data_IF_814510797854
#
_entry.id   IF_814510797854
#
_cell.length_a   1.000
_cell.length_b   1.000
_cell.length_c   1.000
_cell.angle_alpha   90.00
_cell.angle_beta   90.00
_cell.angle_gamma   90.00
#
_symmetry.space_group_name_H-M   'P 1'
#
loop_
_entity.id
_entity.type
_entity.pdbx_description
1 polymer ?
#
# COMPACT_ATOMS: atom_id res chain seq x y z
N UNK A 1 39.84 -41.08 79.95
CA UNK A 1 37.90 -41.57 80.14
C UNK A 1 37.65 -42.29 78.89
N UNK A 2 37.61 -43.20 78.80
CA UNK A 2 36.84 -44.01 77.41
C UNK A 2 35.19 -43.88 77.54
N UNK A 3 35.27 -44.00 76.17
CA UNK A 3 34.62 -45.00 75.73
C UNK A 3 32.67 -45.21 75.60
N UNK A 4 32.09 -44.94 74.89
CA UNK A 4 30.52 -45.73 74.36
C UNK A 4 29.54 -45.61 74.48
N UNK A 5 28.52 -45.81 72.83
CA UNK A 5 27.16 -46.35 73.34
C UNK A 5 26.32 -45.52 73.15
N UNK A 6 25.64 -45.52 71.82
CA UNK A 6 24.33 -46.46 71.12
C UNK A 6 23.24 -45.97 71.58
N UNK A 7 22.05 -45.41 70.82
CA UNK A 7 21.33 -45.75 69.65
C UNK A 7 20.25 -44.73 68.97
N UNK A 8 20.11 -44.64 68.21
CA UNK A 8 19.25 -45.09 67.18
C UNK A 8 17.80 -44.49 67.31
N UNK A 9 17.16 -43.94 66.53
CA UNK A 9 16.16 -43.49 65.79
C UNK A 9 16.02 -42.15 64.75
N UNK A 10 16.02 -42.27 63.31
CA UNK A 10 14.97 -43.09 62.31
C UNK A 10 14.15 -42.25 62.13
N UNK A 11 14.07 -40.62 61.51
CA UNK A 11 12.55 -40.40 61.19
C UNK A 11 12.93 -40.37 59.24
N UNK A 12 12.33 -41.22 58.34
CA UNK A 12 12.05 -41.14 57.43
C UNK A 12 11.25 -40.07 56.35
N UNK A 13 11.32 -38.85 56.12
CA UNK A 13 11.01 -38.55 54.78
C UNK A 13 11.04 -38.16 53.50
N UNK A 14 11.07 -39.23 52.37
CA UNK A 14 10.87 -39.33 51.34
C UNK A 14 10.27 -38.57 50.87
N UNK A 15 10.59 -37.01 50.71
CA UNK A 15 9.77 -36.49 49.82
C UNK A 15 10.93 -36.47 48.16
N UNK A 16 10.48 -37.37 47.25
CA UNK A 16 10.50 -37.33 45.84
C UNK A 16 10.00 -36.09 45.83
N UNK A 17 11.03 -35.24 45.50
CA UNK A 17 10.68 -34.22 44.62
C UNK A 17 11.23 -34.72 43.35
N UNK A 18 10.45 -35.06 42.53
CA UNK A 18 10.51 -35.26 41.25
C UNK A 18 11.47 -33.45 40.59
N UNK A 19 12.24 -33.53 40.22
CA UNK A 19 13.23 -32.66 39.55
C UNK A 19 12.16 -32.72 37.95
N UNK A 20 10.95 -32.32 37.57
CA UNK A 20 10.90 -32.00 36.64
C UNK A 20 11.70 -30.58 36.17
N UNK A 21 12.74 -31.32 35.45
CA UNK A 21 13.39 -30.79 34.47
C UNK A 21 12.26 -30.01 33.37
N UNK A 22 12.01 -28.48 33.83
CA UNK A 22 11.54 -27.93 32.53
C UNK A 22 12.71 -27.54 31.80
N UNK A 23 12.65 -28.11 30.85
CA UNK A 23 13.43 -27.81 29.71
C UNK A 23 12.40 -26.09 29.03
N UNK A 24 13.53 -25.41 29.80
CA UNK A 24 13.81 -23.67 29.08
C UNK A 24 14.22 -24.08 28.33
N UNK A 25 13.85 -24.60 27.28
CA UNK A 25 14.78 -24.46 25.87
C UNK A 25 14.14 -22.88 25.57
N UNK A 26 14.58 -21.85 26.36
CA UNK A 26 14.71 -20.39 25.98
C UNK A 26 15.65 -20.23 25.32
N UNK A 27 15.39 -20.72 23.85
CA UNK A 27 16.55 -19.72 22.89
C UNK A 27 17.45 -18.55 22.86
N UNK A 28 18.67 -18.71 23.82
CA UNK A 28 19.10 -17.68 23.78
C UNK A 28 19.90 -16.51 22.91
N UNK A 29 19.47 -17.22 21.63
CA UNK A 29 19.81 -16.53 20.55
C UNK A 29 18.23 -15.83 19.87
N UNK A 30 16.89 -16.05 20.43
CA UNK A 30 16.15 -15.63 20.29
C UNK A 30 15.70 -13.95 20.17
N UNK A 31 15.31 -12.90 19.24
CA UNK A 31 14.83 -12.10 19.82
C UNK A 31 13.58 -11.77 20.51
N UNK A 32 13.59 -10.74 21.65
CA UNK A 32 13.04 -10.23 22.37
C UNK A 32 11.91 -9.57 22.35
N UNK A 33 10.59 -9.81 22.99
CA UNK A 33 9.68 -8.70 22.32
C UNK A 33 9.83 -7.45 22.81
N UNK A 34 10.83 -7.13 24.10
CA UNK A 34 11.55 -5.92 24.54
C UNK A 34 12.60 -5.41 23.37
N UNK A 35 13.01 -6.09 22.12
CA UNK A 35 14.20 -5.74 21.35
C UNK A 35 13.80 -4.51 20.84
N UNK A 36 14.62 -3.73 20.36
CA UNK A 36 14.52 -2.35 19.58
C UNK A 36 15.04 -3.17 18.23
N UNK A 37 14.31 -2.74 17.36
CA UNK A 37 15.16 -3.36 15.60
C UNK A 37 15.11 -1.61 15.34
N UNK A 38 16.43 -2.06 14.66
CA UNK A 38 16.47 -0.61 13.76
C UNK A 38 16.79 -0.97 11.89
N UNK A 39 15.92 -0.34 11.31
CA UNK A 39 16.80 -0.34 9.90
C UNK A 39 17.26 0.62 9.60
N UNK A 40 18.45 0.64 8.79
CA UNK A 40 19.42 1.92 8.16
C UNK A 40 19.25 1.95 6.64
N UNK A 41 19.32 2.84 6.34
CA UNK A 41 19.76 2.75 4.73
C UNK A 41 20.24 4.30 4.66
N UNK A 42 21.42 4.05 3.92
CA UNK A 42 22.66 5.20 3.18
C UNK A 42 23.54 5.04 2.20
N UNK A 43 23.69 6.21 1.46
CA UNK A 43 24.70 5.94 0.69
C UNK A 43 24.36 5.63 -0.79
N UNK A 44 23.25 5.44 -0.65
CA UNK A 44 22.22 5.32 -2.29
C UNK A 44 22.10 6.40 -2.84
N UNK A 45 22.18 6.84 -4.18
CA UNK A 45 21.62 8.02 -4.78
C UNK A 45 20.82 8.51 -4.22
N UNK A 46 20.03 9.59 -3.47
CA UNK A 46 19.16 10.32 -2.58
C UNK A 46 18.87 11.61 -2.72
N UNK A 47 17.85 12.53 -2.15
CA UNK A 47 17.78 13.91 -2.23
C UNK A 47 18.60 14.36 -0.41
N UNK A 48 19.44 15.11 -0.91
CA UNK A 48 20.67 15.38 0.51
C UNK A 48 19.97 15.58 1.95
N UNK A 49 19.20 15.76 1.31
CA UNK A 49 18.15 15.93 2.92
C UNK A 49 17.55 14.37 3.67
N UNK A 50 17.66 13.76 2.97
CA UNK A 50 17.24 12.24 2.84
C UNK A 50 18.14 11.38 2.93
N UNK A 51 19.78 11.77 2.74
CA UNK A 51 20.77 10.86 2.93
C UNK A 51 20.95 9.90 3.58
N UNK A 52 20.24 9.47 4.90
CA UNK A 52 20.09 8.82 6.16
C UNK A 52 18.37 8.38 6.35
N UNK A 53 17.84 7.25 6.53
CA UNK A 53 16.85 6.51 6.46
C UNK A 53 16.64 5.90 7.54
N UNK A 54 16.17 6.01 8.54
CA UNK A 54 16.04 4.92 9.95
C UNK A 54 14.72 4.71 10.57
N UNK A 55 14.20 3.57 10.24
CA UNK A 55 13.30 3.00 10.86
C UNK A 55 13.54 2.47 12.24
N UNK A 56 13.06 2.81 13.37
CA UNK A 56 13.34 2.55 14.44
C UNK A 56 11.94 1.92 15.32
N UNK A 57 11.59 0.72 15.75
CA UNK A 57 10.19 -0.27 15.83
C UNK A 57 10.86 -0.19 17.62
N UNK A 58 10.25 -0.31 18.66
CA UNK A 58 10.30 -0.70 19.81
C UNK A 58 9.06 -1.42 20.01
N UNK A 59 8.49 -1.59 21.68
CA UNK A 59 7.30 -2.16 22.13
C UNK A 59 6.34 -0.95 22.03
N UNK A 60 6.17 -0.05 21.84
CA UNK A 60 5.50 1.03 21.83
C UNK A 60 5.15 2.08 20.34
N UNK A 61 5.72 2.08 19.86
CA UNK A 61 6.28 3.18 18.63
C UNK A 61 6.62 2.21 17.88
N UNK A 62 6.06 3.27 16.07
CA UNK A 62 7.22 2.72 15.15
C UNK A 62 7.55 4.19 14.65
N UNK A 63 9.02 4.79 14.89
CA UNK A 63 9.64 5.96 14.26
C UNK A 63 10.38 5.53 13.49
N UNK A 64 9.87 6.85 12.30
CA UNK A 64 10.82 6.80 10.90
C UNK A 64 11.34 8.53 10.50
N UNK A 65 12.43 8.54 10.24
CA UNK A 65 13.53 9.26 10.69
C UNK A 65 14.81 9.37 9.25
N UNK A 66 14.72 10.82 8.91
CA UNK A 66 15.22 11.46 7.51
C UNK A 66 16.51 12.70 8.57
N UNK A 67 18.09 11.87 7.56
CA UNK A 67 18.93 12.93 8.61
C UNK A 67 19.77 13.20 7.07
N UNK A 68 20.58 14.39 7.15
CA UNK A 68 21.15 14.35 6.24
C UNK A 68 22.90 13.96 5.97
N UNK A 69 23.59 14.63 4.80
CA UNK A 69 24.63 13.81 5.22
C UNK A 69 25.90 14.35 6.35
N UNK A 70 25.37 15.92 7.05
CA UNK A 70 25.89 15.86 7.88
C UNK A 70 25.50 15.17 9.92
N UNK A 71 24.48 14.48 9.43
CA UNK A 71 23.48 13.10 10.59
C UNK A 71 22.70 14.31 10.81
N UNK A 72 22.21 15.97 10.42
CA UNK A 72 20.87 16.79 10.91
C UNK A 72 19.69 15.93 10.64
N UNK A 73 18.86 16.18 11.83
CA UNK A 73 17.48 15.25 11.46
C UNK A 73 16.43 16.60 10.57
N UNK A 74 15.89 16.09 9.58
CA UNK A 74 15.53 16.91 8.54
C UNK A 74 13.87 16.56 8.57
N UNK A 75 13.25 14.89 9.09
CA UNK A 75 12.27 14.87 9.62
C UNK A 75 12.10 13.47 10.29
N UNK A 76 10.89 13.48 10.85
CA UNK A 76 10.64 12.61 11.75
C UNK A 76 8.94 12.19 11.92
N UNK A 77 8.80 11.09 11.89
CA UNK A 77 7.15 10.50 11.66
C UNK A 77 7.06 9.40 12.96
N UNK A 78 6.34 9.43 14.18
CA UNK A 78 6.36 8.71 14.71
C UNK A 78 4.20 7.99 14.96
N UNK A 79 4.42 6.81 14.81
CA UNK A 79 3.13 6.19 15.45
C UNK A 79 3.28 4.77 16.67
N UNK A 80 2.20 5.29 17.05
CA UNK A 80 1.94 3.53 17.79
C UNK A 80 2.30 2.58 17.61
N UNK A 81 2.49 0.94 17.82
CA UNK A 81 2.50 0.01 17.33
C UNK A 81 1.54 -0.59 18.19
N UNK A 82 0.39 -1.58 17.89
CA UNK A 82 0.01 -2.35 18.23
C UNK A 82 0.73 -3.86 18.63
N UNK A 83 0.48 -4.56 20.17
CA UNK A 83 0.66 -5.33 20.49
C UNK A 83 0.67 -7.10 18.97
N UNK A 84 -0.29 -6.88 18.65
CA UNK A 84 -0.35 -7.74 17.83
C UNK A 84 0.43 -7.89 16.05
N UNK A 85 0.43 -6.24 15.87
CA UNK A 85 1.60 -6.20 14.68
C UNK A 85 2.86 -6.76 15.20
N UNK A 86 3.39 -5.95 16.84
CA UNK A 86 4.47 -5.86 17.26
C UNK A 86 5.04 -7.45 17.48
N UNK A 87 4.14 -8.88 18.14
CA UNK A 87 4.37 -10.29 17.92
C UNK A 87 4.64 -10.74 16.70
N UNK A 88 3.68 -10.60 15.48
CA UNK A 88 4.29 -10.63 14.60
C UNK A 88 5.43 -10.38 13.92
N UNK A 89 5.96 -9.49 14.12
CA UNK A 89 7.26 -8.86 13.46
C UNK A 89 8.37 -9.35 14.24
N UNK A 90 7.77 -9.59 15.81
CA UNK A 90 9.24 -10.61 16.81
C UNK A 90 9.22 -12.19 15.77
N UNK A 91 8.19 -12.70 15.62
CA UNK A 91 8.05 -14.07 15.53
C UNK A 91 8.59 -13.96 13.90
N UNK A 92 8.42 -13.33 13.18
CA UNK A 92 8.97 -12.70 11.85
C UNK A 92 10.69 -13.06 11.71
N UNK A 93 11.03 -12.41 12.95
CA UNK A 93 12.42 -12.05 12.96
C UNK A 93 13.45 -13.61 13.59
N UNK A 94 12.32 -14.48 14.79
CA UNK A 94 12.58 -15.78 15.12
C UNK A 94 12.72 -16.93 13.84
N UNK A 95 11.78 -16.55 13.36
CA UNK A 95 11.26 -17.93 12.49
C UNK A 95 12.11 -17.66 11.30
N UNK A 96 12.96 -16.74 11.00
CA UNK A 96 14.29 -16.59 9.79
C UNK A 96 15.55 -16.48 10.52
N UNK A 97 15.79 -16.94 11.52
CA UNK A 97 16.75 -17.09 12.39
C UNK A 97 17.58 -15.90 12.16
N UNK A 98 17.15 -14.56 12.90
CA UNK A 98 17.83 -12.83 12.13
C UNK A 98 19.02 -13.26 13.01
N UNK A 99 18.98 -13.52 14.35
CA UNK A 99 20.11 -13.95 15.27
C UNK A 99 21.60 -14.75 14.40
N UNK A 100 21.58 -15.60 13.86
CA UNK A 100 22.23 -16.59 13.29
C UNK A 100 22.79 -16.33 11.96
N UNK A 101 22.04 -14.97 11.26
CA UNK A 101 22.23 -14.65 9.67
C UNK A 101 23.89 -14.48 9.87
N UNK A 102 24.97 -14.07 8.46
CA UNK A 102 25.69 -13.58 8.22
C UNK A 102 25.81 -12.03 8.71
N UNK A 103 26.50 -11.50 9.09
CA UNK A 103 26.76 -10.17 9.24
C UNK A 103 26.59 -9.05 7.77
N UNK A 104 27.49 -10.08 6.95
CA UNK A 104 27.46 -9.19 5.31
C UNK A 104 27.08 -9.81 4.61
N UNK A 105 25.93 -9.00 3.68
CA UNK A 105 26.01 -9.75 2.35
C UNK A 105 26.30 -8.80 1.16
N UNK A 106 27.31 -9.45 0.02
CA UNK A 106 27.68 -9.14 -0.95
C UNK A 106 27.49 -10.22 -2.29
N UNK A 107 27.29 -9.30 -3.35
CA UNK A 107 27.02 -9.78 -4.26
C UNK A 107 28.09 -10.76 -4.46
N UNK A 108 27.96 -12.09 -5.11
CA UNK A 108 28.53 -13.42 -5.34
C UNK A 108 29.25 -13.33 -6.83
N UNK A 109 30.21 -14.05 -6.24
CA UNK A 109 31.36 -13.91 -8.07
C UNK A 109 30.15 -14.74 -9.20
N UNK A 110 30.08 -13.61 -10.33
CA UNK A 110 29.27 -13.64 -11.46
C UNK A 110 28.03 -12.85 -11.30
N UNK A 111 27.39 -12.06 -10.09
CA UNK A 111 26.32 -11.63 -9.82
C UNK A 111 26.19 -10.31 -10.52
N UNK A 112 25.41 -9.59 -11.18
CA UNK A 112 26.16 -8.24 -11.82
C UNK A 112 26.13 -6.99 -10.66
N UNK A 113 26.01 -6.41 -10.17
CA UNK A 113 26.91 -5.51 -9.40
C UNK A 113 26.03 -4.39 -9.69
N UNK A 114 25.03 -3.88 -8.57
CA UNK A 114 23.57 -3.16 -8.94
C UNK A 114 24.47 -1.90 -8.04
N UNK A 115 24.89 -0.74 -9.03
CA UNK A 115 24.90 0.68 -8.65
C UNK A 115 24.46 1.75 -7.51
N UNK A 116 24.79 2.39 -7.23
CA UNK A 116 24.16 3.34 -6.74
C UNK A 116 22.41 3.39 -5.88
N UNK A 117 22.97 2.03 -5.24
CA UNK A 117 22.12 1.38 -4.02
C UNK A 117 22.07 1.27 -2.81
N UNK A 118 23.32 1.94 -1.99
CA UNK A 118 23.74 1.93 -1.17
C UNK A 118 24.05 0.90 0.08
N UNK A 119 23.94 0.96 1.28
CA UNK A 119 23.72 0.02 2.05
C UNK A 119 22.45 0.28 2.86
N UNK A 120 22.27 -0.93 3.37
CA UNK A 120 21.40 -1.68 3.89
C UNK A 120 21.78 -2.31 5.44
N UNK A 121 21.16 -1.51 6.63
CA UNK A 121 21.71 -2.26 7.88
C UNK A 121 20.08 -2.60 8.48
N UNK A 122 20.51 -3.88 9.02
CA UNK A 122 19.07 -3.80 9.76
C UNK A 122 19.99 -4.56 11.19
N UNK A 123 19.38 -3.99 12.25
CA UNK A 123 19.61 -3.96 13.41
C UNK A 123 18.81 -4.80 14.80
N UNK A 124 18.82 -5.91 15.53
CA UNK A 124 18.72 -5.87 16.91
C UNK A 124 19.21 -5.66 17.68
N UNK A 125 18.37 -4.74 18.78
CA UNK A 125 19.37 -4.38 20.28
C UNK A 125 18.27 -4.68 21.35
N UNK A 126 19.03 -5.86 21.96
CA UNK A 126 18.42 -6.52 23.33
C UNK A 126 19.35 -6.08 24.27
N UNK A 127 18.91 -5.50 25.54
CA UNK A 127 19.69 -5.76 26.71
C UNK A 127 21.38 -4.85 26.01
N UNK A 128 22.23 -5.48 26.50
CA UNK A 128 23.55 -5.51 26.31
C UNK A 128 24.10 -5.64 24.74
N UNK A 129 23.51 -6.52 24.67
CA UNK A 129 23.77 -7.19 22.90
C UNK A 129 23.13 -6.19 21.64
N UNK A 130 23.90 -5.94 20.84
CA UNK A 130 23.57 -6.12 19.31
C UNK A 130 23.63 -6.60 18.26
N UNK A 131 22.70 -6.99 17.61
CA UNK A 131 22.87 -8.18 16.02
C UNK A 131 23.17 -7.23 14.90
N UNK A 132 23.72 -6.99 13.98
CA UNK A 132 23.44 -6.04 12.62
C UNK A 132 24.04 -7.33 11.80
N UNK A 133 23.14 -7.21 10.34
CA UNK A 133 23.23 -7.79 8.99
C UNK A 133 23.28 -6.55 8.31
N UNK A 134 24.07 -6.86 7.29
CA UNK A 134 24.48 -5.29 6.17
C UNK A 134 24.06 -6.04 4.94
N UNK A 135 23.54 -5.71 4.28
CA UNK A 135 23.83 -5.88 2.81
C UNK A 135 24.62 -4.67 1.45
N UNK A 136 25.62 -4.76 1.01
CA UNK A 136 26.10 -3.87 0.53
C UNK A 136 26.79 -4.48 -1.50
N UNK A 137 26.58 -3.57 -2.45
CA UNK A 137 25.10 -2.24 -2.31
C UNK A 137 23.77 -3.19 -2.45
N UNK A 138 23.46 -2.46 -1.58
CA UNK A 138 21.76 -3.30 -1.60
C UNK A 138 21.03 -3.33 -2.65
N UNK A 139 20.52 -4.39 -2.61
CA UNK A 139 19.78 -5.65 -3.68
C UNK A 139 19.14 -6.60 -3.42
N UNK A 140 17.77 -6.85 -3.46
CA UNK A 140 17.05 -7.80 -2.67
C UNK A 140 18.08 -9.45 -3.02
N UNK A 141 18.33 -8.86 -4.39
CA UNK A 141 19.29 -10.74 -5.28
C UNK A 141 20.38 -11.12 -4.30
N UNK A 142 20.85 -10.41 -3.21
CA UNK A 142 22.08 -10.45 -2.72
C UNK A 142 21.61 -10.70 -1.17
N UNK A 143 20.30 -10.95 -0.73
CA UNK A 143 19.69 -11.21 0.49
C UNK A 143 18.99 -12.84 0.43
N UNK A 144 19.17 -13.09 1.52
CA UNK A 144 18.40 -14.96 1.88
C UNK A 144 16.84 -14.37 1.74
N UNK A 145 16.12 -15.39 1.26
CA UNK A 145 14.43 -15.26 1.48
C UNK A 145 14.12 -14.73 2.51
N UNK A 146 14.97 -14.79 4.05
CA UNK A 146 13.87 -14.60 5.42
C UNK A 146 14.44 -13.17 5.35
N UNK A 147 15.48 -12.37 4.92
CA UNK A 147 16.10 -11.67 5.41
C UNK A 147 15.54 -10.23 4.38
N UNK A 148 15.02 -10.83 3.04
CA UNK A 148 14.02 -10.55 2.15
C UNK A 148 12.66 -10.12 3.01
N UNK A 149 12.36 -10.73 3.48
CA UNK A 149 10.65 -11.28 3.93
C UNK A 149 10.75 -10.01 5.30
N UNK A 150 11.72 -9.93 6.07
CA UNK A 150 12.11 -8.84 7.43
C UNK A 150 12.51 -7.93 6.88
N UNK A 151 12.71 -7.83 5.91
CA UNK A 151 13.10 -5.89 5.24
C UNK A 151 11.61 -6.04 4.54
N UNK A 152 11.03 -6.57 3.67
CA UNK A 152 9.42 -6.34 2.97
C UNK A 152 8.49 -5.88 4.35
N UNK A 153 8.39 -6.41 5.23
CA UNK A 153 7.98 -6.09 6.87
C UNK A 153 8.18 -4.72 7.17
N UNK A 154 9.43 -4.57 7.24
CA UNK A 154 10.04 -3.04 7.87
C UNK A 154 9.56 -2.14 7.07
N UNK A 155 9.47 -2.70 5.20
CA UNK A 155 9.33 -0.80 4.35
C UNK A 155 8.07 -1.16 4.69
N UNK A 156 6.63 -2.07 4.78
CA UNK A 156 5.45 -1.92 5.34
C UNK A 156 5.54 -1.27 6.58
N UNK A 157 5.82 -1.01 7.82
CA UNK A 157 6.26 -0.67 8.80
C UNK A 157 6.54 1.25 8.40
N UNK A 158 7.54 1.34 7.52
CA UNK A 158 8.02 2.46 7.18
C UNK A 158 6.54 3.45 6.56
N UNK A 159 6.40 2.33 5.72
CA UNK A 159 4.87 3.01 4.64
C UNK A 159 3.71 3.48 5.97
N UNK A 160 3.62 2.42 6.98
CA UNK A 160 2.62 2.92 7.76
C UNK A 160 2.52 4.43 8.93
N UNK A 161 4.02 4.18 9.10
CA UNK A 161 3.81 5.31 9.99
C UNK A 161 4.23 6.59 9.55
N UNK A 162 4.99 6.69 8.10
CA UNK A 162 4.67 7.92 7.32
C UNK A 162 3.04 8.10 6.81
N UNK A 163 2.46 6.97 6.31
CA UNK A 163 1.17 7.20 6.23
C UNK A 163 0.11 8.58 7.00
N UNK A 164 -0.37 9.89 6.47
CA UNK A 164 -1.24 10.48 7.24
C UNK A 164 -2.20 9.87 8.03
N UNK A 165 -2.74 10.43 9.22
CA UNK A 165 -4.08 10.08 10.27
C UNK A 165 -5.17 10.28 9.64
N UNK A 166 -6.23 9.71 9.46
CA UNK A 166 -7.78 10.03 9.13
C UNK A 166 -7.71 11.38 9.79
N UNK A 167 -7.86 12.06 11.41
CA UNK A 167 -8.01 13.48 11.49
C UNK A 167 -6.97 14.27 10.31
N UNK A 168 -5.63 13.73 9.94
CA UNK A 168 -4.82 14.92 9.24
C UNK A 168 -5.54 15.04 7.72
N UNK A 169 -5.93 14.05 7.23
CA UNK A 169 -6.76 14.24 6.06
C UNK A 169 -8.34 14.73 5.94
N UNK A 170 -8.54 14.74 6.88
CA UNK A 170 -9.94 15.16 7.35
C UNK A 170 -9.46 16.75 7.02
N UNK A 171 -8.23 17.14 7.86
CA UNK A 171 -8.31 18.96 7.88
C UNK A 171 -7.72 19.07 6.28
N UNK A 172 -7.08 18.45 5.31
CA UNK A 172 -6.10 18.97 4.70
C UNK A 172 -7.45 18.49 3.33
N UNK A 173 -8.43 17.77 3.82
CA UNK A 173 -9.27 17.71 2.89
C UNK A 173 -10.30 18.91 2.64
N UNK A 174 -10.89 19.26 4.18
CA UNK A 174 -11.48 20.06 4.68
C UNK A 174 -11.24 21.33 3.97
N UNK A 175 -9.96 21.51 4.62
CA UNK A 175 -9.48 23.41 3.61
C UNK A 175 -9.46 23.10 2.31
N UNK A 176 -9.08 22.16 1.56
CA UNK A 176 -9.23 22.14 0.05
C UNK A 176 -10.33 22.15 -0.51
N UNK A 177 -11.46 21.63 0.09
CA UNK A 177 -12.49 22.11 -0.14
C UNK A 177 -13.25 23.24 -0.25
N UNK A 178 -13.03 23.79 1.07
CA UNK A 178 -13.22 25.59 1.72
C UNK A 178 -12.49 26.27 0.47
N UNK A 179 -11.61 25.97 0.19
CA UNK A 179 -10.91 27.03 -1.12
C UNK A 179 -11.19 26.63 -2.45
N UNK A 180 -11.86 25.29 -2.77
CA UNK A 180 -12.20 24.85 -4.02
C UNK A 180 -13.34 25.84 -4.76
N UNK A 181 -13.11 26.00 -5.81
CA UNK A 181 -14.05 26.53 -6.83
C UNK A 181 -15.40 26.77 -7.04
N UNK A 182 -15.88 25.56 -6.53
CA UNK A 182 -17.71 25.10 -5.92
C UNK A 182 -18.06 25.83 -4.61
N UNK A 183 -17.25 25.38 -3.62
CA UNK A 183 -17.51 25.71 -2.48
C UNK A 183 -17.00 27.41 -2.45
N UNK A 184 -16.19 27.74 -2.59
CA UNK A 184 -15.74 29.09 -2.17
C UNK A 184 -16.80 29.81 -3.08
N UNK A 185 -17.03 29.99 -3.99
CA UNK A 185 -18.30 30.81 -4.87
C UNK A 185 -19.58 30.88 -4.22
N UNK A 186 -20.36 29.95 -3.57
CA UNK A 186 -21.14 30.07 -2.33
C UNK A 186 -21.72 28.68 -1.60
N UNK A 187 -20.59 28.33 -1.22
CA UNK A 187 -21.04 27.03 -0.76
C UNK A 187 -21.10 26.76 1.19
N UNK A 188 -21.95 25.63 1.50
CA UNK A 188 -22.26 26.08 3.23
C UNK A 188 -22.53 24.21 3.75
N UNK A 189 -22.39 24.63 5.57
CA UNK A 189 -22.47 23.70 5.69
C UNK A 189 -21.73 22.29 5.32
N UNK A 190 -20.54 22.33 5.17
CA UNK A 190 -19.33 21.29 5.09
C UNK A 190 -19.80 19.95 6.02
N UNK A 191 -19.93 18.96 5.64
CA UNK A 191 -20.15 17.93 6.45
C UNK A 191 -20.08 16.86 5.98
N UNK A 192 -18.57 15.54 6.68
CA UNK A 192 -18.36 15.04 6.92
C UNK A 192 -18.99 13.51 6.99
N UNK A 193 -18.70 12.94 5.54
CA UNK A 193 -19.83 11.19 5.56
C UNK A 193 -18.79 10.13 5.65
N UNK A 194 -17.80 10.50 4.69
CA UNK A 194 -16.92 8.50 5.26
C UNK A 194 -15.69 8.93 4.66
N UNK A 195 -15.13 7.88 5.27
CA UNK A 195 -13.17 7.97 5.40
C UNK A 195 -12.97 6.26 4.84
N UNK A 196 -12.30 6.36 3.52
CA UNK A 196 -11.60 4.81 3.63
C UNK A 196 -10.15 4.84 3.51
N UNK A 197 -9.24 4.01 3.57
CA UNK A 197 -7.90 3.64 3.11
C UNK A 197 -7.60 2.85 2.10
N UNK A 198 -6.94 3.04 1.06
CA UNK A 198 -7.20 1.72 -0.21
C UNK A 198 -6.18 0.43 0.60
N UNK A 199 -6.80 -0.72 0.29
CA UNK A 199 -6.23 -1.80 0.70
C UNK A 199 -4.93 -2.22 0.30
N UNK A 200 -4.73 -1.51 -1.15
CA UNK A 200 -3.43 -1.81 -2.16
C UNK A 200 -2.45 -0.87 -1.88
N UNK A 201 -2.73 0.47 -1.14
CA UNK A 201 -1.96 1.27 -1.36
C UNK A 201 -2.83 2.42 0.28
N UNK A 202 -1.42 1.60 1.22
CA UNK A 202 -2.21 2.28 2.60
C UNK A 202 -1.73 4.28 2.14
N UNK A 203 -1.21 4.31 1.38
CA UNK A 203 -1.12 6.10 1.54
C UNK A 203 -1.65 6.48 0.67
N UNK A 204 -3.12 6.39 -0.12
CA UNK A 204 -4.15 6.57 -0.72
C UNK A 204 -5.39 5.97 0.08
N UNK A 205 -6.48 6.98 0.06
CA UNK A 205 -7.58 7.37 0.86
C UNK A 205 -8.22 8.42 0.21
N UNK A 206 -9.73 7.65 0.23
CA UNK A 206 -10.83 8.53 -0.24
C UNK A 206 -11.41 8.78 1.25
N UNK A 207 -11.86 10.28 0.56
CA UNK A 207 -12.65 11.00 1.82
C UNK A 207 -13.91 11.53 1.23
N UNK A 208 -15.09 11.44 1.45
CA UNK A 208 -16.39 11.47 0.97
C UNK A 208 -17.40 12.90 1.89
N UNK A 209 -17.42 13.90 1.40
CA UNK A 209 -18.25 15.18 2.23
C UNK A 209 -19.31 15.37 1.65
N UNK A 210 -20.28 16.23 2.11
CA UNK A 210 -21.32 16.71 1.47
C UNK A 210 -21.75 18.22 1.83
N UNK A 211 -21.93 18.77 1.21
CA UNK A 211 -21.99 20.59 1.75
C UNK A 211 -23.23 20.99 0.33
N UNK A 212 -23.95 22.50 1.14
CA UNK A 212 -25.08 23.12 0.41
C UNK A 212 -24.57 24.68 -0.47
N UNK A 213 -24.82 24.12 -2.09
CA UNK A 213 -24.65 25.48 -2.80
C UNK A 213 -25.84 26.32 -2.53
N UNK A 214 -26.01 27.49 -2.25
CA UNK A 214 -27.04 28.40 -2.63
C UNK A 214 -27.59 28.70 -4.15
N UNK A 215 -26.85 28.39 -4.61
CA UNK A 215 -26.98 28.19 -6.52
C UNK A 215 -26.67 26.84 -7.15
N UNK A 216 -27.67 26.35 -8.13
CA UNK A 216 -27.14 25.51 -8.77
C UNK A 216 -25.81 25.05 -9.97
N UNK A 217 -24.80 24.32 -10.22
CA UNK A 217 -23.89 23.90 -10.93
C UNK A 217 -22.52 23.99 -9.94
N UNK A 218 -21.58 24.47 -10.66
CA UNK A 218 -20.12 24.00 -10.46
C UNK A 218 -19.34 24.68 -11.23
N UNK A 219 -18.10 24.93 -10.36
CA UNK A 219 -16.96 25.81 -9.99
C UNK A 219 -16.92 27.03 -9.69
N UNK A 220 -16.26 28.11 -10.37
CA UNK A 220 -16.31 29.27 -10.15
C UNK A 220 -17.66 30.12 -11.28
N UNK A 221 -18.20 30.55 -10.96
CA UNK A 221 -20.24 30.92 -11.67
C UNK A 221 -19.90 32.38 -11.82
N UNK A 222 -18.26 32.99 -11.37
CA UNK A 222 -18.44 34.71 -11.11
C UNK A 222 -18.72 35.31 -12.65
N UNK A 223 -19.86 36.40 -12.67
CA UNK A 223 -20.49 37.01 -13.99
C UNK A 223 -21.85 35.93 -15.01
N UNK A 224 -21.93 34.63 -14.21
CA UNK A 224 -22.65 34.12 -14.92
C UNK A 224 -24.09 34.14 -14.51
N UNK A 225 -25.59 33.83 -15.35
CA UNK A 225 -26.95 34.07 -14.85
C UNK A 225 -27.14 32.41 -14.01
N UNK A 226 -26.79 32.99 -12.80
CA UNK A 226 -27.33 31.33 -11.81
C UNK A 226 -28.30 31.14 -11.29
N UNK A 227 -28.95 29.87 -11.32
CA UNK A 227 -30.48 29.53 -10.59
C UNK A 227 -30.34 29.58 -8.97
N UNK A 228 -30.90 30.33 -8.62
CA UNK A 228 -31.55 30.70 -7.01
C UNK A 228 -32.80 29.37 -6.36
N UNK A 229 -31.08 28.46 -6.04
CA UNK A 229 -31.89 27.40 -5.89
C UNK A 229 -30.74 26.67 -4.83
N UNK A 230 -31.09 26.41 -3.44
CA UNK A 230 -30.53 25.62 -2.14
C UNK A 230 -30.05 24.07 -2.86
N UNK A 231 -28.32 23.84 -3.08
CA UNK A 231 -28.82 22.16 -3.85
C UNK A 231 -27.40 22.02 -2.99
N UNK A 232 -27.95 20.50 -2.66
CA UNK A 232 -27.03 19.88 -1.91
C UNK A 232 -26.04 19.04 -2.73
N UNK A 233 -24.57 18.83 -2.64
CA UNK A 233 -23.58 18.42 -3.28
C UNK A 233 -22.89 17.49 -2.28
N UNK A 234 -22.27 15.89 -3.09
CA UNK A 234 -21.44 15.16 -2.32
C UNK A 234 -20.27 15.90 -3.37
N UNK A 235 -18.80 15.40 -2.26
CA UNK A 235 -18.12 15.50 -3.17
C UNK A 235 -17.26 14.48 -2.56
N UNK A 236 -16.41 13.77 -3.08
CA UNK A 236 -15.24 12.73 -2.98
C UNK A 236 -14.07 13.30 -3.70
N UNK A 237 -12.81 13.18 -2.50
CA UNK A 237 -11.80 13.37 -2.72
C UNK A 237 -11.03 12.01 -2.75
N UNK A 238 -9.96 11.78 -3.38
CA UNK A 238 -8.40 10.92 -3.30
C UNK A 238 -7.64 11.40 -3.24
N UNK A 239 -6.97 11.13 -2.07
CA UNK A 239 -5.75 11.94 -1.85
C UNK A 239 -4.33 10.20 -1.61
N UNK A 240 -3.46 11.11 -1.86
CA UNK A 240 -1.85 10.28 -2.27
C UNK A 240 -0.89 11.39 -1.32
N UNK A 241 -0.98 10.21 0.40
CA UNK A 241 0.48 11.05 1.21
C UNK A 241 0.75 12.75 1.45
N UNK A 242 -0.95 13.38 1.52
CA UNK A 242 -0.93 14.46 2.12
C UNK A 242 -1.77 15.37 0.42
N UNK A 243 -1.54 15.05 -0.59
CA UNK A 243 -1.76 15.40 -1.78
C UNK A 243 -3.05 15.15 -2.62
N UNK A 244 -4.19 16.14 -2.41
CA UNK A 244 -5.77 15.85 -3.47
C UNK A 244 -5.02 15.34 -4.75
N UNK A 245 -5.61 14.46 -5.07
CA UNK A 245 -4.78 13.60 -6.62
C UNK A 245 -6.52 13.99 -7.40
N UNK A 246 -7.68 13.34 -6.97
CA UNK A 246 -8.98 14.18 -7.23
C UNK A 246 -9.68 14.36 -6.66
N UNK A 247 -10.79 15.20 -7.25
CA UNK A 247 -12.11 15.81 -6.14
C UNK A 247 -13.15 15.51 -6.80
N UNK A 248 -14.17 14.91 -6.79
CA UNK A 248 -15.21 14.70 -7.64
C UNK A 248 -16.51 15.22 -6.99
N UNK A 249 -17.35 16.55 -7.80
CA UNK A 249 -18.61 16.37 -7.13
C UNK A 249 -19.60 16.06 -8.09
N UNK A 250 -20.28 15.82 -6.91
CA UNK A 250 -21.87 14.67 -7.53
C UNK A 250 -21.59 13.09 -8.66
N UNK A 251 -19.92 13.03 -8.40
CA UNK A 251 -20.01 11.99 -9.36
C UNK A 251 -19.47 12.35 -10.85
N UNK A 252 -20.02 13.63 -11.40
CA UNK A 252 -20.09 14.17 -12.78
C UNK A 252 -19.27 15.75 -13.28
N UNK A 253 -18.54 16.11 -12.06
CA UNK A 253 -17.74 17.36 -12.05
C UNK A 253 -16.50 17.25 -11.41
N UNK A 254 -15.53 17.04 -12.14
CA UNK A 254 -14.00 17.11 -11.48
C UNK A 254 -13.84 18.30 -11.60
N UNK A 255 -13.77 19.09 -10.32
CA UNK A 255 -13.20 19.92 -9.04
C UNK A 255 -11.71 20.44 -9.69
N UNK A 256 -10.76 19.50 -9.51
CA UNK A 256 -9.69 19.70 -10.28
C UNK A 256 -9.28 20.25 -11.02
N UNK A 257 -9.57 19.43 -12.13
CA UNK A 257 -9.79 19.98 -13.69
C UNK A 257 -10.92 21.65 -14.37
N UNK A 258 -11.71 21.23 -13.18
CA UNK A 258 -13.00 22.31 -13.16
C UNK A 258 -13.76 21.99 -14.92
N UNK A 259 -14.07 20.56 -15.05
CA UNK A 259 -14.57 20.24 -15.99
C UNK A 259 -15.51 19.19 -15.84
N UNK A 260 -16.82 18.89 -16.36
CA UNK A 260 -17.79 18.07 -16.30
C UNK A 260 -16.86 16.42 -17.23
N UNK A 261 -17.03 15.64 -16.08
CA UNK A 261 -16.63 14.14 -16.28
C UNK A 261 -17.75 13.88 -16.96
N UNK A 262 -17.07 13.10 -18.15
CA UNK A 262 -17.53 12.59 -19.38
C UNK A 262 -18.46 11.37 -19.07
N UNK A 263 -19.87 10.85 -19.09
CA UNK A 263 -20.37 9.89 -18.86
C UNK A 263 -19.97 9.01 -19.40
N UNK A 264 -19.82 8.14 -18.85
CA UNK A 264 -19.82 6.36 -19.38
C UNK A 264 -21.02 5.69 -19.56
N UNK A 265 -21.02 5.22 -20.68
CA UNK A 265 -21.84 4.37 -21.20
C UNK A 265 -21.70 3.03 -20.85
N UNK A 266 -22.73 1.83 -21.26
CA UNK A 266 -22.28 0.79 -20.71
C UNK A 266 -22.64 0.01 -22.37
N UNK A 267 -21.68 -0.24 -23.12
CA UNK A 267 -22.04 -1.31 -24.24
C UNK A 267 -22.10 -2.06 -23.92
N UNK A 268 -23.02 -3.31 -24.90
CA UNK A 268 -23.18 -4.41 -24.79
C UNK A 268 -23.03 -4.83 -26.49
N UNK A 269 -21.92 -5.78 -26.54
CA UNK A 269 -21.72 -6.64 -28.14
C UNK A 269 -22.99 -7.63 -28.85
N UNK A 270 -23.04 -7.72 -29.92
CA UNK A 270 -23.64 -8.74 -30.45
C UNK A 270 -23.34 -10.10 -29.84
N UNK A 271 -23.99 -11.18 -30.24
CA UNK A 271 -23.79 -12.58 -30.18
C UNK A 271 -21.67 -12.83 -30.73
N UNK A 272 -20.84 -12.99 -30.45
CA UNK A 272 -19.42 -12.96 -30.66
C UNK A 272 -18.71 -14.65 -30.34
N UNK A 273 -17.91 -15.11 -31.51
CA UNK A 273 -17.04 -16.03 -31.00
C UNK A 273 -16.31 -16.43 -29.79
N UNK A 274 -16.54 -16.68 -28.45
CA UNK A 274 -15.81 -16.38 -27.67
C UNK A 274 -13.90 -16.35 -27.76
N UNK A 275 -13.42 -17.39 -28.56
CA UNK A 275 -12.41 -17.97 -29.25
C UNK A 275 -11.81 -17.26 -29.97
N UNK A 276 -12.66 -16.27 -31.00
CA UNK A 276 -12.15 -15.75 -31.94
C UNK A 276 -12.61 -14.08 -32.09
N UNK A 277 -12.51 -13.50 -31.13
CA UNK A 277 -13.20 -12.13 -31.03
C UNK A 277 -12.21 -11.16 -31.75
N UNK A 278 -12.61 -10.16 -32.57
CA UNK A 278 -11.79 -9.05 -33.53
C UNK A 278 -10.69 -8.69 -32.57
N UNK A 279 -10.17 -8.78 -31.67
CA UNK A 279 -9.09 -8.34 -30.66
C UNK A 279 -7.93 -9.73 -30.43
N UNK A 280 -8.63 -11.01 -30.28
CA UNK A 280 -7.64 -11.91 -30.65
C UNK A 280 -7.31 -11.96 -31.77
N UNK A 281 -8.21 -12.05 -33.28
CA UNK A 281 -7.61 -12.32 -34.28
C UNK A 281 -6.79 -11.21 -34.41
N UNK A 282 -6.67 -9.41 -33.78
CA UNK A 282 -5.74 -8.57 -34.34
C UNK A 282 -4.68 -9.14 -33.77
N UNK A 283 -4.61 -9.54 -32.38
CA UNK A 283 -3.32 -9.93 -31.94
C UNK A 283 -2.93 -10.82 -32.48
N UNK A 284 -3.42 -12.42 -33.19
CA UNK A 284 -2.82 -12.93 -33.63
C UNK A 284 -2.00 -12.36 -35.04
N UNK A 285 -3.12 -11.54 -36.03
CA UNK A 285 -2.15 -11.09 -37.23
C UNK A 285 -0.77 -10.45 -36.84
N UNK A 286 -0.79 -9.41 -35.20
CA UNK A 286 0.67 -8.93 -35.15
C UNK A 286 1.30 -9.53 -34.72
N UNK A 287 1.82 -10.50 -34.71
CA UNK A 287 2.71 -11.34 -34.66
C UNK A 287 3.48 -10.94 -33.35
N UNK A 288 3.29 -10.26 -32.33
CA UNK A 288 3.65 -10.26 -31.46
C UNK A 288 4.35 -10.74 -29.88
N UNK A 289 5.28 -11.25 -29.41
CA UNK A 289 5.53 -12.26 -28.68
C UNK A 289 5.57 -11.99 -27.16
N UNK A 290 5.09 -11.68 -25.77
CA UNK A 290 5.27 -11.13 -25.01
C UNK A 290 6.04 -12.29 -23.68
N UNK A 291 6.42 -12.00 -22.93
CA UNK A 291 6.59 -12.53 -21.86
C UNK A 291 5.65 -13.20 -20.84
N UNK A 292 4.90 -12.64 -20.69
CA UNK A 292 3.29 -13.53 -20.34
C UNK A 292 2.35 -12.64 -21.09
N UNK A 293 1.41 -13.83 -21.54
CA UNK A 293 0.33 -13.59 -22.03
C UNK A 293 -0.70 -12.53 -21.59
N UNK A 294 -1.08 -11.31 -22.35
CA UNK A 294 -1.88 -10.63 -22.27
C UNK A 294 -3.36 -10.88 -22.12
N UNK A 295 -4.06 -10.33 -20.92
CA UNK A 295 -5.71 -10.94 -20.27
C UNK A 295 -6.40 -10.15 -21.62
N UNK A 296 -7.58 -11.10 -21.71
CA UNK A 296 -8.71 -10.67 -22.69
C UNK A 296 -9.15 -9.27 -22.12
N UNK A 297 -9.29 -8.50 -21.50
CA UNK A 297 -9.62 -7.45 -21.21
C UNK A 297 -8.01 -6.04 -21.52
N UNK A 298 -6.67 -6.91 -21.47
CA UNK A 298 -5.78 -6.00 -21.72
C UNK A 298 -5.79 -5.60 -23.20
N UNK A 299 -5.74 -7.22 -23.99
CA UNK A 299 -6.25 -7.04 -25.46
C UNK A 299 -7.30 -6.62 -25.85
N UNK A 300 -8.40 -6.56 -25.73
CA UNK A 300 -9.64 -5.54 -26.06
C UNK A 300 -9.35 -4.10 -25.75
N UNK A 301 -8.86 -3.78 -24.62
CA UNK A 301 -8.01 -1.75 -24.36
C UNK A 301 -6.96 -1.82 -25.40
N UNK A 302 -6.32 -2.76 -26.03
CA UNK A 302 -5.31 -2.51 -26.89
C UNK A 302 -5.61 -2.10 -28.23
N UNK A 303 -6.83 -3.04 -28.82
CA UNK A 303 -7.46 -3.08 -29.86
C UNK A 303 -8.36 -1.82 -29.83
N UNK A 304 -9.21 -1.76 -29.11
CA UNK A 304 -10.16 -0.48 -29.27
C UNK A 304 -9.65 1.26 -29.51
N UNK A 305 -8.40 0.94 -28.53
CA UNK A 305 -7.56 2.12 -27.85
C UNK A 305 -6.73 2.42 -29.39
N UNK A 306 -6.59 1.21 -30.68
CA UNK A 306 -5.19 1.43 -31.61
C UNK A 306 -6.01 1.91 -32.79
N UNK A 307 -7.20 0.86 -32.50
CA UNK A 307 -8.17 0.67 -34.42
C UNK A 307 -9.27 1.71 -34.09
N UNK A 308 -9.88 1.58 -33.05
CA UNK A 308 -10.81 3.03 -33.06
C UNK A 308 -10.56 4.17 -32.49
N UNK A 309 -9.67 4.52 -31.82
CA UNK A 309 -9.31 5.42 -30.57
C UNK A 309 -10.10 5.75 -29.73
N UNK A 310 -10.72 4.54 -29.25
CA UNK A 310 -11.73 4.43 -27.94
C UNK A 310 -10.97 3.90 -27.02
N UNK A 311 -11.34 4.35 -25.80
CA UNK A 311 -10.83 4.06 -24.67
C UNK A 311 -12.25 3.03 -23.77
N UNK A 312 -11.78 2.13 -22.93
CA UNK A 312 -12.99 1.25 -22.35
C UNK A 312 -12.03 0.85 -21.08
N UNK A 313 -13.35 0.31 -20.87
CA UNK A 313 -13.32 0.00 -19.57
C UNK A 313 -14.26 -0.95 -18.47
N UNK A 314 -13.71 -1.81 -17.74
CA UNK A 314 -14.88 -2.95 -17.12
C UNK A 314 -15.53 -4.14 -18.31
N UNK A 315 -14.45 -4.58 -18.83
CA UNK A 315 -14.35 -5.74 -20.26
C UNK A 315 -14.79 -6.79 -19.17
N UNK A 316 -16.01 -7.48 -19.67
CA UNK A 316 -16.72 -8.51 -18.67
C UNK A 316 -17.58 -9.10 -20.03
N UNK A 317 -17.54 -10.56 -19.77
CA UNK A 317 -18.35 -11.88 -20.77
C UNK A 317 -19.18 -13.08 -20.51
N UNK A 318 -20.17 -12.59 -21.06
CA UNK A 318 -20.93 -14.04 -20.59
C UNK A 318 -21.52 -14.99 -22.00
N UNK A 319 -21.11 -16.12 -21.09
CA UNK A 319 -21.09 -17.11 -22.21
C UNK A 319 -22.48 -17.59 -21.93
N UNK A 320 -22.54 -18.00 -23.50
CA UNK A 320 -24.15 -18.70 -24.11
C UNK A 320 -23.75 -19.63 -24.42
N UNK A 321 -24.96 -20.14 -25.43
CA UNK A 321 -25.53 -21.65 -25.88
C UNK A 321 -23.99 -21.42 -27.27
N UNK A 322 -23.54 -23.09 -27.59
CA UNK A 322 -22.60 -23.57 -28.42
C UNK A 322 -21.39 -22.14 -28.93
N UNK A 323 -20.30 -21.93 -27.64
CA UNK A 323 -19.24 -21.52 -27.69
C UNK A 323 -19.87 -19.81 -27.86
N UNK A 324 -20.71 -19.16 -27.74
CA UNK A 324 -21.11 -17.63 -27.97
C UNK A 324 -20.54 -17.35 -26.97
N UNK A 325 -20.48 -16.10 -26.90
CA UNK A 325 -19.53 -14.86 -25.88
C UNK A 325 -20.95 -13.78 -26.21
N UNK A 326 -21.58 -12.86 -24.93
CA UNK A 326 -21.87 -11.39 -25.03
C UNK A 326 -20.84 -10.41 -24.29
N UNK A 327 -20.59 -9.75 -24.64
CA UNK A 327 -19.36 -8.71 -24.19
C UNK A 327 -19.65 -7.42 -23.29
N UNK A 328 -19.82 -6.90 -22.59
CA UNK A 328 -19.96 -6.01 -22.01
C UNK A 328 -18.97 -4.50 -21.74
N UNK A 329 -18.82 -3.34 -21.59
CA UNK A 329 -17.67 -2.86 -21.60
C UNK A 329 -18.43 -1.42 -21.61
N UNK A 330 -17.74 -0.29 -20.82
CA UNK A 330 -17.83 0.74 -20.30
C UNK A 330 -16.92 1.61 -21.38
N UNK A 331 -17.76 2.79 -22.02
CA UNK A 331 -17.21 3.63 -22.75
C UNK A 331 -17.56 4.84 -22.86
N UNK A 332 -17.11 6.04 -22.73
CA UNK A 332 -17.47 7.63 -22.85
C UNK A 332 -18.32 7.91 -24.10
N UNK A 333 -19.20 8.39 -23.72
CA UNK A 333 -20.49 9.15 -24.48
C UNK A 333 -19.96 9.53 -25.81
N UNK A 334 -19.15 10.09 -26.37
CA UNK A 334 -18.38 10.42 -27.31
C UNK A 334 -18.04 9.20 -28.45
N UNK A 335 -17.98 7.60 -27.80
CA UNK A 335 -17.71 6.30 -28.26
C UNK A 335 -19.38 5.63 -28.65
N UNK A 336 -20.25 6.05 -28.29
CA UNK A 336 -21.23 5.21 -28.72
C UNK A 336 -21.59 4.92 -29.72
N UNK A 337 -22.00 5.94 -30.94
CA UNK A 337 -22.01 6.46 -31.89
C UNK A 337 -21.30 5.67 -32.68
N UNK A 338 -19.49 5.65 -33.08
CA UNK A 338 -18.89 4.47 -33.81
C UNK A 338 -19.01 3.33 -33.29
N UNK A 339 -19.20 2.81 -32.07
CA UNK A 339 -19.27 1.25 -31.52
C UNK A 339 -21.04 1.04 -31.91
N UNK A 340 -21.91 1.98 -32.26
CA UNK A 340 -22.78 1.46 -32.64
C UNK A 340 -23.37 1.10 -33.97
N UNK A 341 -22.36 1.87 -34.67
CA UNK A 341 -21.71 1.32 -36.45
C UNK A 341 -21.22 -0.04 -36.35
N UNK A 342 -20.35 -0.74 -35.39
CA UNK A 342 -20.12 -1.83 -35.70
C UNK A 342 -20.37 -2.97 -34.80
N UNK A 343 -21.92 -2.59 -34.61
CA UNK A 343 -22.72 -3.79 -33.51
C UNK A 343 -22.99 -3.80 -32.45
N UNK A 344 -22.41 -2.76 -31.19
CA UNK A 344 -22.23 -2.97 -30.22
C UNK A 344 -23.59 -2.02 -29.78
N UNK A 345 -24.22 -2.17 -28.66
CA UNK A 345 -25.65 -1.28 -28.39
C UNK A 345 -25.56 -1.07 -26.87
N UNK A 346 -26.16 -0.10 -26.44
CA UNK A 346 -26.38 0.49 -24.87
C UNK A 346 -27.23 -0.44 -24.29
N UNK A 347 -27.05 -0.54 -23.26
CA UNK A 347 -27.32 -1.85 -22.26
C UNK A 347 -28.95 -1.34 -21.60
#
# INVERSE_FOLDING_TARGET
MNKLITIFLLALFLIAAGCAEVQNNTNENAVSDSATIVRLSYGAYTLPEMAVQKLVVNSTSVEFSYYNYQDELTARYVKPVDQETRDKLVALFNENNFMELNELYEPKDGMPIVADTGTLEIQVIQGDATKIVKVQPYASEYMPDGLNRINDELLKLRQYVMSPTEDELKEIASEWIMEAPTYSFDGSDLEFVKYNVSVENPSESTLSYKFTSSHGGYGNRSGQMVTQVITEHSIELVLYNRNVMTATIDGVWDEVNQVMLEQTVTMVSGEMNCNETPWQNWYAEGNINFFKEPTEEELAIAYFGTVYNIEISDLSSDILNDGKCQYTMKVKESAVKPLTEIGWQEA
#
